data_IF_694555634071
#
_entry.id   IF_694555634071
#
_cell.length_a   1.000
_cell.length_b   1.000
_cell.length_c   1.000
_cell.angle_alpha   90.00
_cell.angle_beta   90.00
_cell.angle_gamma   90.00
#
_symmetry.space_group_name_H-M   'P 1'
#
loop_
_entity.id
_entity.type
_entity.pdbx_description
1 polymer ?
#
# COMPACT_ATOMS: atom_id res chain seq x y z
N UNK A 1 -16.05 -22.56 17.35
CA UNK A 1 -16.12 -21.80 16.10
C UNK A 1 -15.68 -22.53 15.07
N UNK A 2 -16.76 -23.12 13.68
CA UNK A 2 -16.80 -23.38 12.60
C UNK A 2 -15.59 -22.65 12.31
N UNK A 3 -15.45 -23.00 11.23
CA UNK A 3 -13.98 -22.94 10.10
C UNK A 3 -14.74 -21.58 9.63
N UNK A 4 -16.01 -21.76 9.06
CA UNK A 4 -16.53 -20.57 8.97
C UNK A 4 -16.97 -19.51 9.40
N UNK A 5 -17.23 -19.31 10.73
CA UNK A 5 -16.96 -18.28 11.87
C UNK A 5 -15.69 -17.55 11.64
N UNK A 6 -14.49 -18.41 11.50
CA UNK A 6 -12.74 -17.63 11.61
C UNK A 6 -12.84 -17.13 10.78
N UNK A 7 -12.88 -17.18 9.49
CA UNK A 7 -12.90 -16.97 8.03
C UNK A 7 -13.68 -15.15 7.82
N UNK A 8 -14.89 -15.77 8.59
CA UNK A 8 -16.21 -14.32 8.33
C UNK A 8 -15.18 -13.03 9.37
N UNK A 9 -14.40 -13.53 10.52
CA UNK A 9 -14.16 -12.72 11.47
C UNK A 9 -12.80 -12.50 11.46
N UNK A 10 -11.87 -12.87 10.51
CA UNK A 10 -10.33 -13.05 10.50
C UNK A 10 -10.11 -11.48 9.63
N UNK A 11 -9.23 -10.66 9.97
CA UNK A 11 -8.74 -9.83 9.40
C UNK A 11 -7.06 -9.90 9.18
N UNK A 12 -6.43 -9.39 7.84
CA UNK A 12 -5.49 -9.35 7.57
C UNK A 12 -5.08 -8.27 7.77
N UNK A 13 -3.66 -8.48 8.44
CA UNK A 13 -3.11 -6.65 8.65
C UNK A 13 -2.26 -6.14 7.34
N UNK A 14 -3.09 -5.33 6.80
CA UNK A 14 -2.51 -4.73 5.59
C UNK A 14 -1.26 -4.32 5.71
N UNK A 15 -0.73 -3.76 6.89
CA UNK A 15 1.16 -3.66 7.09
C UNK A 15 1.79 -4.58 7.03
N UNK A 16 1.18 -6.01 7.48
CA UNK A 16 1.78 -7.15 6.69
C UNK A 16 1.59 -7.49 5.51
N UNK A 17 1.06 -7.24 4.63
CA UNK A 17 0.74 -7.56 3.29
C UNK A 17 1.96 -6.42 2.56
N UNK A 18 1.63 -4.92 2.67
CA UNK A 18 2.68 -3.93 2.25
C UNK A 18 3.60 -4.21 3.01
N UNK A 19 4.66 -5.01 3.50
CA UNK A 19 5.47 -5.40 4.51
C UNK A 19 6.05 -6.63 3.30
N UNK A 20 5.14 -7.20 2.88
CA UNK A 20 5.71 -9.18 1.99
C UNK A 20 5.89 -8.54 0.82
N UNK A 21 4.81 -7.43 0.14
CA UNK A 21 5.03 -6.59 -1.32
C UNK A 21 6.38 -5.98 -1.46
N UNK A 22 6.68 -5.13 -0.60
CA UNK A 22 8.04 -4.23 -0.61
C UNK A 22 9.20 -5.21 -0.57
N UNK A 23 9.42 -6.62 0.34
CA UNK A 23 9.96 -7.16 0.47
C UNK A 23 10.06 -7.94 -0.58
N UNK A 24 9.57 -8.46 -1.23
CA UNK A 24 9.36 -9.07 -2.42
C UNK A 24 10.08 -8.32 -3.50
N UNK A 25 9.68 -6.81 -3.88
CA UNK A 25 10.19 -6.12 -4.61
C UNK A 25 11.99 -6.04 -4.36
N UNK A 26 11.89 -5.22 -3.18
CA UNK A 26 13.41 -5.15 -2.80
C UNK A 26 14.25 -7.04 -3.29
N UNK A 27 13.86 -7.81 -2.60
CA UNK A 27 14.65 -8.87 -2.38
C UNK A 27 14.23 -10.50 -3.40
N UNK A 28 13.28 -9.94 -3.78
CA UNK A 28 13.03 -11.00 -5.23
C UNK A 28 11.48 -12.04 -4.40
N UNK A 29 11.83 -13.61 -4.95
CA UNK A 29 10.41 -13.92 -4.36
C UNK A 29 10.85 -14.76 -2.89
N UNK A 30 11.87 -14.70 -2.83
CA UNK A 30 12.27 -15.56 -1.36
C UNK A 30 13.18 -14.34 -0.49
N UNK A 31 12.39 -13.40 -0.53
CA UNK A 31 12.99 -12.36 0.74
C UNK A 31 13.59 -13.21 2.32
N UNK A 32 12.96 -13.99 2.90
CA UNK A 32 13.40 -14.67 4.15
C UNK A 32 14.73 -15.57 3.89
N UNK A 33 15.00 -16.22 2.62
CA UNK A 33 16.38 -16.70 2.29
C UNK A 33 17.51 -15.96 2.63
N UNK A 34 17.29 -14.32 1.88
CA UNK A 34 18.12 -13.77 1.44
C UNK A 34 18.51 -12.67 3.31
N UNK A 35 17.48 -12.64 3.69
CA UNK A 35 17.75 -12.05 5.36
C UNK A 35 18.29 -13.38 6.26
N UNK A 36 17.74 -14.46 6.61
CA UNK A 36 18.28 -15.73 7.15
C UNK A 36 19.84 -16.39 6.66
N UNK A 37 20.01 -15.28 5.29
CA UNK A 37 21.59 -15.55 4.82
C UNK A 37 22.51 -14.44 5.53
N UNK A 38 21.86 -13.00 5.68
CA UNK A 38 22.35 -11.69 6.06
C UNK A 38 22.30 -11.87 7.38
N UNK A 39 21.36 -12.41 7.98
CA UNK A 39 21.67 -12.54 9.61
C UNK A 39 22.84 -13.49 10.54
N UNK A 40 22.80 -14.79 9.25
CA UNK A 40 23.62 -15.87 9.56
C UNK A 40 25.50 -15.06 9.19
N UNK A 41 25.88 -14.24 8.11
CA UNK A 41 26.94 -14.05 8.26
C UNK A 41 27.30 -12.98 8.80
N UNK A 42 26.32 -12.32 8.92
CA UNK A 42 26.84 -10.68 10.38
C UNK A 42 26.92 -11.41 11.57
N UNK A 43 25.91 -12.65 12.10
CA UNK A 43 26.26 -13.57 12.77
C UNK A 43 27.74 -14.02 13.48
N UNK A 44 28.42 -14.70 12.49
CA UNK A 44 29.70 -14.75 11.90
C UNK A 44 30.89 -14.37 12.34
N UNK A 45 30.60 -12.47 12.31
CA UNK A 45 31.21 -11.47 12.19
C UNK A 45 32.26 -11.41 11.46
N UNK A 46 32.26 -12.28 10.34
CA UNK A 46 32.70 -12.42 9.01
C UNK A 46 32.58 -11.09 7.83
N UNK A 47 33.54 -9.46 8.46
CA UNK A 47 32.95 -8.39 7.95
C UNK A 47 33.19 -8.71 6.05
N UNK A 48 33.69 -9.75 5.50
CA UNK A 48 34.29 -9.48 3.69
C UNK A 48 32.91 -10.25 3.10
N UNK A 49 32.17 -11.41 3.92
CA UNK A 49 31.32 -12.22 3.12
C UNK A 49 30.21 -11.39 3.47
N UNK A 50 29.92 -10.80 4.16
CA UNK A 50 28.17 -9.76 4.73
C UNK A 50 28.45 -8.49 3.43
N UNK A 51 29.72 -8.04 3.12
CA UNK A 51 30.21 -7.10 2.42
C UNK A 51 30.22 -7.54 1.17
N UNK A 52 30.21 -8.84 0.67
CA UNK A 52 30.03 -9.38 -0.41
C UNK A 52 28.64 -9.91 -0.85
N UNK A 53 27.66 -10.38 0.25
CA UNK A 53 26.20 -10.94 0.08
C UNK A 53 25.42 -9.52 -0.08
N UNK A 54 26.04 -8.37 0.36
CA UNK A 54 25.47 -6.86 0.42
C UNK A 54 25.40 -6.73 -1.17
N UNK A 55 26.79 -6.41 -1.71
CA UNK A 55 27.54 -6.29 -3.13
C UNK A 55 26.24 -6.79 -4.11
N UNK A 56 25.75 -8.38 -4.26
CA UNK A 56 24.81 -9.29 -4.90
C UNK A 56 23.39 -8.36 -5.19
N UNK A 57 22.97 -7.76 -4.07
CA UNK A 57 21.95 -6.32 -4.01
C UNK A 57 21.68 -5.58 -4.87
N UNK A 58 22.63 -5.72 -5.66
CA UNK A 58 22.96 -3.97 -6.39
C UNK A 58 23.41 -2.87 -5.89
N UNK A 59 22.61 -1.76 -6.44
CA UNK A 59 22.88 -0.79 -5.68
C UNK A 59 22.19 -0.39 -4.41
N UNK A 60 21.07 -0.73 -3.76
CA UNK A 60 20.72 -1.17 -2.56
C UNK A 60 21.87 -1.39 -1.49
N UNK A 61 22.46 -2.47 -1.81
CA UNK A 61 23.40 -3.23 -1.32
C UNK A 61 24.75 -2.64 -0.61
N UNK A 62 25.25 -2.24 -2.34
CA UNK A 62 26.19 -0.64 -1.91
C UNK A 62 25.69 0.67 -1.09
N UNK A 63 24.87 0.71 -1.36
CA UNK A 63 24.33 1.81 -0.30
C UNK A 63 24.23 0.82 1.00
N UNK A 64 24.02 0.06 1.66
CA UNK A 64 24.22 -0.14 2.40
C UNK A 64 25.38 -0.56 3.41
N UNK A 65 26.17 -1.14 2.57
CA UNK A 65 27.94 -1.47 2.91
C UNK A 65 28.43 0.76 3.01
N UNK A 66 27.91 1.44 2.35
CA UNK A 66 28.53 2.76 2.28
C UNK A 66 28.09 3.38 3.92
N UNK A 67 26.73 2.81 4.19
CA UNK A 67 26.03 3.51 5.61
C UNK A 67 26.50 2.76 6.85
N UNK A 68 26.65 1.62 6.23
CA UNK A 68 27.34 0.75 7.47
C UNK A 68 28.73 1.04 8.00
N UNK A 69 29.69 1.38 7.06
CA UNK A 69 30.78 2.36 6.87
C UNK A 69 30.95 3.02 7.59
N UNK A 70 30.01 4.61 7.03
CA UNK A 70 30.05 6.12 7.56
C UNK A 70 29.44 5.56 9.02
N UNK A 71 28.38 5.44 9.32
CA UNK A 71 27.80 4.92 10.84
C UNK A 71 28.95 3.93 11.96
N UNK A 72 29.44 3.02 11.87
CA UNK A 72 30.34 2.34 12.46
C UNK A 72 31.65 2.99 13.18
N UNK A 73 31.92 4.56 12.86
CA UNK A 73 32.56 4.92 13.55
C UNK A 73 32.05 6.60 14.08
N UNK A 74 32.34 7.25 15.03
CA UNK A 74 32.16 8.76 15.49
C UNK A 74 32.77 9.54 14.85
N UNK A 75 33.66 9.29 14.25
CA UNK A 75 34.60 9.88 13.56
C UNK A 75 34.42 10.23 12.30
N UNK A 76 34.08 9.04 11.49
CA UNK A 76 33.48 9.08 10.17
C UNK A 76 32.10 9.89 10.19
N UNK A 77 31.43 9.90 10.98
CA UNK A 77 29.99 10.57 10.59
C UNK A 77 30.51 11.87 11.40
N UNK A 78 31.33 12.09 11.77
CA UNK A 78 31.73 14.04 12.44
C UNK A 78 32.46 14.38 11.04
N UNK A 79 33.17 13.84 10.19
CA UNK A 79 34.03 14.20 9.01
C UNK A 79 33.20 14.66 8.01
N UNK A 80 32.01 13.54 7.74
CA UNK A 80 31.14 13.53 6.65
C UNK A 80 30.10 14.69 6.97
N UNK A 81 30.14 15.47 8.83
CA UNK A 81 29.36 16.61 8.86
C UNK A 81 30.41 17.90 8.21
N UNK A 82 31.61 18.21 9.45
CA UNK A 82 32.25 18.75 8.45
C UNK A 82 32.42 18.89 7.32
N UNK A 83 32.68 18.38 6.06
CA UNK A 83 32.88 18.41 5.17
C UNK A 83 31.72 19.11 4.28
N UNK A 84 30.68 18.36 4.78
CA UNK A 84 29.47 19.37 4.44
C UNK A 84 29.26 20.65 4.63
N UNK A 85 29.18 21.51 6.15
CA UNK A 85 29.68 22.22 6.33
C UNK A 85 30.53 23.38 5.48
N UNK A 86 31.71 22.70 5.58
CA UNK A 86 33.05 23.30 4.87
C UNK A 86 32.36 23.81 3.13
N UNK A 87 31.81 22.70 2.80
CA UNK A 87 31.92 23.11 0.81
C UNK A 87 30.67 24.49 1.08
N UNK A 88 29.62 24.90 1.92
CA UNK A 88 28.72 25.95 2.00
C UNK A 88 29.16 27.30 2.83
N UNK A 89 30.26 27.20 3.23
CA UNK A 89 30.99 28.35 3.63
C UNK A 89 31.52 29.20 2.45
N UNK A 90 32.36 28.11 1.40
CA UNK A 90 32.75 28.52 0.41
C UNK A 90 32.14 29.47 -1.09
N UNK A 91 30.68 29.00 -0.82
CA UNK A 91 30.03 29.29 -2.20
C UNK A 91 29.03 30.51 -2.05
N UNK A 92 29.48 31.18 -0.33
CA UNK A 92 28.45 32.65 -0.03
C UNK A 92 27.75 32.96 -0.16
N UNK A 93 26.68 31.62 -0.38
CA UNK A 93 24.73 32.06 -0.60
C UNK A 93 24.37 31.45 1.17
N UNK A 94 23.42 32.30 1.45
CA UNK A 94 22.65 31.95 3.23
C UNK A 94 21.74 30.54 2.53
N UNK A 95 22.40 30.15 3.09
CA UNK A 95 21.30 28.19 2.63
C UNK A 95 19.76 28.45 3.68
N UNK A 96 19.15 28.08 2.73
CA UNK A 96 17.53 28.24 3.56
C UNK A 96 17.55 26.81 4.11
N UNK A 97 16.65 27.36 5.22
CA UNK A 97 16.57 25.95 6.54
C UNK A 97 16.46 24.77 6.25
N UNK A 98 15.92 24.38 5.23
CA UNK A 98 15.68 23.06 4.26
C UNK A 98 17.09 22.44 4.43
N UNK A 99 17.96 22.92 3.66
CA UNK A 99 19.54 22.67 3.28
C UNK A 99 21.05 22.14 4.69
N UNK A 100 19.94 23.57 5.43
CA UNK A 100 20.70 22.89 6.67
C UNK A 100 19.92 22.24 7.73
N UNK A 101 19.26 21.84 7.35
CA UNK A 101 18.64 20.72 7.98
C UNK A 101 19.43 19.15 7.30
N UNK A 102 19.27 19.56 5.98
CA UNK A 102 19.73 18.36 5.35
C UNK A 102 21.33 18.17 5.40
N UNK A 103 22.15 19.01 6.52
CA UNK A 103 23.26 18.50 6.66
C UNK A 103 23.98 18.14 8.04
N UNK A 104 22.75 18.46 8.60
CA UNK A 104 22.52 18.28 10.68
C UNK A 104 22.11 16.41 10.29
N UNK A 105 21.26 16.04 9.17
CA UNK A 105 20.71 14.55 9.59
C UNK A 105 21.82 13.71 9.00
N UNK A 106 22.10 12.53 9.95
CA UNK A 106 22.84 11.40 9.36
C UNK A 106 22.20 10.69 8.45
N UNK A 107 22.74 9.52 7.88
CA UNK A 107 22.76 8.79 7.40
C UNK A 107 22.10 7.36 7.98
N UNK A 108 20.96 7.04 7.54
CA UNK A 108 19.95 6.08 8.25
C UNK A 108 20.50 4.73 8.02
N UNK A 109 21.08 4.01 8.60
CA UNK A 109 20.90 2.36 8.51
C UNK A 109 19.42 1.78 8.46
N UNK A 110 19.33 1.03 7.25
CA UNK A 110 18.52 -0.08 7.59
C UNK A 110 18.57 -1.00 8.40
N UNK A 111 17.17 -1.23 9.24
CA UNK A 111 17.15 -2.87 9.80
C UNK A 111 16.93 -3.73 9.14
N UNK A 112 17.27 -4.71 8.88
CA UNK A 112 17.73 -6.06 7.71
C UNK A 112 16.08 -6.45 7.50
N UNK A 113 15.59 -6.62 8.39
CA UNK A 113 14.33 -6.93 8.40
C UNK A 113 12.79 -5.85 7.73
N UNK A 114 12.85 -4.76 8.02
CA UNK A 114 11.74 -3.84 7.59
C UNK A 114 12.31 -3.10 6.60
N UNK A 115 11.46 -3.33 5.10
CA UNK A 115 11.64 -3.03 4.17
C UNK A 115 11.60 -1.12 4.43
N UNK A 116 10.40 -0.59 5.18
CA UNK A 116 10.52 0.98 5.76
C UNK A 116 12.14 1.62 5.64
N UNK A 117 12.77 0.81 6.76
CA UNK A 117 14.20 1.52 7.08
C UNK A 117 14.94 1.34 5.97
N UNK A 118 14.32 0.36 4.76
CA UNK A 118 15.48 0.22 3.69
C UNK A 118 15.42 1.57 2.80
N UNK A 119 14.14 1.85 2.69
CA UNK A 119 13.14 2.90 1.76
C UNK A 119 13.44 4.62 2.04
N UNK A 120 14.07 4.63 3.49
CA UNK A 120 14.42 6.40 3.99
C UNK A 120 16.22 5.87 4.12
N UNK A 121 16.65 4.93 4.11
CA UNK A 121 17.98 4.83 3.99
C UNK A 121 18.03 5.33 2.27
N UNK A 122 17.43 4.45 1.14
CA UNK A 122 17.62 5.47 -0.08
C UNK A 122 17.35 6.67 0.18
N UNK A 123 15.50 7.39 0.26
CA UNK A 123 15.80 8.30 0.20
C UNK A 123 16.51 9.48 1.23
N UNK A 124 17.00 9.11 2.27
CA UNK A 124 18.16 10.02 2.99
C UNK A 124 19.31 10.45 2.17
N UNK A 125 20.12 9.12 1.52
CA UNK A 125 20.69 9.06 0.80
C UNK A 125 21.51 9.77 -0.51
N UNK A 126 19.98 10.14 -1.42
CA UNK A 126 19.95 10.54 -2.78
C UNK A 126 19.69 12.41 -2.46
N UNK A 127 19.16 12.36 -1.30
CA UNK A 127 19.59 14.25 -0.36
C UNK A 127 20.66 14.29 -0.03
N UNK A 128 21.35 13.47 -0.16
CA UNK A 128 22.76 13.58 0.92
C UNK A 128 23.76 13.45 -0.22
N UNK A 129 23.51 12.78 -1.35
CA UNK A 129 23.99 12.36 -2.66
C UNK A 129 25.62 13.08 -2.70
N UNK A 130 25.73 14.28 -3.00
CA UNK A 130 26.96 15.16 -2.50
C UNK A 130 27.96 14.96 -1.78
N UNK A 131 26.79 15.37 -0.54
CA UNK A 131 28.03 14.78 0.89
C UNK A 131 28.64 13.88 0.77
N UNK A 132 28.05 12.33 0.23
CA UNK A 132 28.34 10.93 0.17
C UNK A 132 29.80 10.97 -0.71
N UNK A 133 29.37 11.51 -1.79
CA UNK A 133 30.56 11.64 -3.07
C UNK A 133 31.66 12.45 -2.85
N UNK A 134 31.59 13.64 -1.94
CA UNK A 134 32.61 14.49 -1.65
C UNK A 134 33.20 13.83 -0.41
N UNK A 135 32.38 13.16 0.43
CA UNK A 135 33.24 12.53 1.85
C UNK A 135 34.42 11.41 1.31
N UNK A 136 33.45 10.59 0.21
CA UNK A 136 34.14 9.21 -0.44
C UNK A 136 35.61 9.46 -1.32
N UNK A 137 35.40 11.27 -2.11
CA UNK A 137 36.79 11.36 -2.66
C UNK A 137 37.93 11.86 -1.99
N UNK A 138 36.90 12.97 -0.87
CA UNK A 138 38.22 13.09 0.93
C UNK A 138 38.93 11.76 1.11
N UNK A 139 38.37 10.74 1.33
CA UNK A 139 39.34 9.77 1.76
C UNK A 139 40.36 8.90 0.88
N UNK A 140 39.83 9.21 -0.28
CA UNK A 140 40.60 8.73 -1.16
C UNK A 140 42.40 9.51 -1.30
N UNK A 141 41.82 10.61 -1.06
CA UNK A 141 43.08 11.15 -0.94
C UNK A 141 43.70 11.82 0.19
N UNK A 142 42.87 11.41 1.33
CA UNK A 142 43.80 11.85 2.38
C UNK A 142 43.84 10.57 3.21
N UNK A 143 43.70 9.47 2.55
CA UNK A 143 43.99 8.36 3.53
C UNK A 143 45.07 6.87 2.43
N UNK A 144 46.25 6.57 3.16
CA UNK A 144 47.04 5.51 1.94
C UNK A 144 46.11 4.29 3.06
N UNK A 145 45.51 4.04 3.59
CA UNK A 145 45.28 2.67 4.72
C UNK A 145 43.99 2.22 4.23
N UNK A 146 43.86 1.03 3.09
CA UNK A 146 42.45 0.68 2.66
C UNK A 146 41.64 0.33 3.64
N UNK A 147 41.79 0.05 4.73
CA UNK A 147 40.56 -0.01 5.98
C UNK A 147 40.29 1.46 6.27
N UNK A 148 40.35 2.78 6.14
CA UNK A 148 40.25 3.68 6.05
C UNK A 148 39.22 4.19 5.08
N UNK A 149 39.28 3.30 3.94
CA UNK A 149 38.45 3.93 2.55
C UNK A 149 36.95 2.90 2.52
N UNK A 150 36.10 3.71 1.75
CA UNK A 150 35.48 3.38 1.16
C UNK A 150 35.66 1.76 0.17
N UNK A 151 35.33 0.79 0.58
CA UNK A 151 36.27 -0.22 -0.83
C UNK A 151 35.16 0.20 -2.46
N UNK A 152 36.21 -0.07 -3.09
CA UNK A 152 36.05 0.24 -4.78
C UNK A 152 34.60 0.00 -5.13
N UNK A 153 34.45 -1.45 -4.63
CA UNK A 153 33.65 -2.38 -5.16
C UNK A 153 32.02 -1.88 -4.84
N UNK A 154 32.08 -0.96 -3.49
CA UNK A 154 30.62 0.01 -2.89
C UNK A 154 30.44 1.01 -3.25
N UNK A 155 31.48 1.26 -4.23
CA UNK A 155 31.54 2.93 -5.16
C UNK A 155 29.95 3.03 -5.18
N UNK A 156 29.24 3.90 -5.50
CA UNK A 156 28.00 4.21 -6.52
C UNK A 156 28.46 4.80 -7.34
N UNK A 157 28.45 4.55 -8.86
CA UNK A 157 28.22 5.01 -10.12
C UNK A 157 27.26 5.87 -10.26
N UNK A 158 27.11 6.91 -11.09
CA UNK A 158 25.81 7.79 -11.70
C UNK A 158 24.40 6.92 -12.28
N UNK A 159 25.03 5.80 -12.53
CA UNK A 159 23.90 4.24 -12.91
C UNK A 159 23.59 4.27 -11.64
N UNK A 160 24.10 4.07 -10.28
CA UNK A 160 23.54 3.28 -9.06
C UNK A 160 22.63 4.33 -8.91
N UNK A 161 22.71 5.71 -8.63
CA UNK A 161 22.47 6.52 -8.36
C UNK A 161 20.91 6.74 -8.80
N UNK A 162 21.07 6.83 -10.48
CA UNK A 162 19.74 6.49 -10.88
C UNK A 162 18.53 5.74 -10.92
N UNK A 163 19.44 4.34 -10.34
CA UNK A 163 18.24 2.89 -9.89
C UNK A 163 17.72 3.40 -8.70
N UNK A 164 18.55 3.94 -7.52
CA UNK A 164 18.82 4.13 -6.34
C UNK A 164 17.22 5.10 -6.10
N UNK A 165 17.29 6.31 -7.63
CA UNK A 165 16.02 7.22 -7.12
C UNK A 165 14.85 6.44 -8.18
N UNK A 166 14.81 5.52 -9.10
CA UNK A 166 13.58 4.85 -9.45
C UNK A 166 13.41 3.42 -8.99
N UNK A 167 14.11 2.64 -8.00
CA UNK A 167 13.66 2.40 -6.46
C UNK A 167 12.95 3.06 -5.57
N UNK A 168 13.11 4.70 -5.44
CA UNK A 168 12.70 5.38 -4.32
C UNK A 168 11.47 5.57 -4.88
N UNK A 169 11.20 5.58 -6.12
CA UNK A 169 10.14 5.99 -6.56
C UNK A 169 8.94 5.16 -6.94
N UNK A 170 9.19 3.87 -6.97
CA UNK A 170 8.63 2.66 -6.85
C UNK A 170 8.03 2.40 -5.45
N UNK A 171 8.69 2.82 -4.39
CA UNK A 171 8.48 2.24 -3.17
C UNK A 171 7.84 3.19 -2.48
N UNK A 172 7.76 4.79 -2.88
CA UNK A 172 7.31 5.64 -2.33
C UNK A 172 5.53 5.31 -2.13
N UNK A 173 4.87 5.07 -3.23
CA UNK A 173 3.00 4.97 -2.92
C UNK A 173 3.38 3.74 -1.96
N UNK A 174 3.79 2.44 -1.80
CA UNK A 174 3.85 1.62 -0.51
C UNK A 174 3.86 2.30 0.59
N UNK A 175 4.68 2.93 0.65
CA UNK A 175 5.26 4.17 1.98
C UNK A 175 3.99 5.15 2.71
N UNK A 176 3.93 5.73 1.62
CA UNK A 176 2.78 6.68 2.03
C UNK A 176 1.48 5.83 2.49
N UNK A 177 1.36 4.77 1.57
CA UNK A 177 0.02 4.48 2.14
C UNK A 177 0.07 3.38 3.54
N UNK A 178 1.08 2.68 3.89
CA UNK A 178 1.80 2.52 5.15
C UNK A 178 1.31 3.19 6.51
N UNK A 179 2.13 4.54 6.05
CA UNK A 179 1.97 5.95 6.83
C UNK A 179 1.00 6.38 6.98
N UNK A 180 -0.14 6.19 6.20
CA UNK A 180 -1.68 6.60 6.25
C UNK A 180 -2.64 5.60 7.01
N UNK A 181 -2.56 4.16 6.92
CA UNK A 181 -3.00 3.16 7.22
C UNK A 181 -2.65 2.68 8.63
N UNK A 182 -1.39 3.16 9.56
CA UNK A 182 -0.69 2.69 10.56
C UNK A 182 -1.64 3.41 11.81
N UNK A 183 -2.87 4.40 11.24
CA UNK A 183 -3.24 5.19 12.47
C UNK A 183 -4.22 4.61 12.90
N UNK A 184 -5.13 5.46 13.60
CA UNK A 184 -6.72 4.90 14.52
C UNK A 184 -8.17 4.64 13.72
N UNK A 185 -7.93 5.42 12.41
CA UNK A 185 -9.13 5.39 12.18
C UNK A 185 -9.90 6.64 12.81
N UNK A 186 -9.19 7.51 13.67
CA UNK A 186 -10.52 8.32 14.69
C UNK A 186 -11.55 9.27 14.22
N UNK A 187 -11.59 9.32 12.93
CA UNK A 187 -12.75 10.19 11.84
C UNK A 187 -13.04 9.07 10.66
N UNK A 188 -12.95 7.96 11.03
CA UNK A 188 -13.46 6.95 9.89
C UNK A 188 -12.13 7.26 8.51
N UNK A 189 -11.29 7.52 9.02
CA UNK A 189 -9.89 7.78 8.06
C UNK A 189 -8.57 7.75 8.91
N UNK A 190 -7.54 7.39 7.60
CA UNK A 190 -6.00 6.92 8.14
C UNK A 190 -6.04 6.06 9.11
N UNK A 191 -6.49 4.37 8.19
CA UNK A 191 -6.33 3.61 9.18
C UNK A 191 -7.42 2.84 9.36
N UNK A 192 -8.48 3.21 8.46
CA UNK A 192 -9.84 2.13 8.54
C UNK A 192 -10.08 1.44 7.53
N UNK A 193 -10.34 0.43 8.13
CA UNK A 193 -10.51 -1.18 7.09
C UNK A 193 -10.82 -0.77 5.51
N UNK A 194 -11.60 0.25 5.23
CA UNK A 194 -12.30 0.40 3.87
C UNK A 194 -11.41 1.29 2.33
N UNK A 195 -10.22 1.37 3.90
CA UNK A 195 -8.86 2.51 2.99
C UNK A 195 -8.10 0.89 2.80
N UNK A 196 -7.78 -0.13 3.10
CA UNK A 196 -7.16 -1.26 2.45
C UNK A 196 -8.04 -1.92 1.10
N UNK A 197 -8.94 -1.66 0.76
CA UNK A 197 -9.10 -2.71 -0.74
C UNK A 197 -8.75 -1.14 -1.89
N UNK A 198 -9.38 -0.11 -1.63
CA UNK A 198 -9.10 1.03 -2.37
C UNK A 198 -7.85 1.05 -2.59
N UNK A 199 -6.42 0.39 -1.17
CA UNK A 199 -5.23 0.85 -1.35
C UNK A 199 -4.93 -0.16 -2.57
N UNK A 200 -5.20 -1.22 -1.80
CA UNK A 200 -4.83 -2.64 -3.19
C UNK A 200 -5.27 -2.35 -4.85
N UNK A 201 -6.09 -1.56 -4.89
CA UNK A 201 -6.53 -1.33 -6.23
C UNK A 201 -5.42 -0.73 -6.87
N UNK A 202 -5.34 0.66 -6.05
CA UNK A 202 -4.43 1.56 -6.40
C UNK A 202 -3.19 1.25 -6.38
N UNK A 203 -2.23 0.64 -5.45
CA UNK A 203 -1.12 -0.13 -5.97
C UNK A 203 -1.09 -1.34 -7.13
N UNK A 204 -2.15 -1.93 -6.74
CA UNK A 204 -1.87 -2.86 -8.59
C UNK A 204 -2.19 -1.98 -9.49
N UNK A 205 -2.98 -0.62 -10.19
CA UNK A 205 -2.88 0.29 -11.21
C UNK A 205 -1.64 0.54 -11.23
N UNK A 206 -1.04 0.97 -10.05
CA UNK A 206 0.35 1.49 -10.22
C UNK A 206 1.39 0.71 -10.79
N UNK A 207 1.47 -0.16 -10.29
CA UNK A 207 2.55 -1.55 -10.56
C UNK A 207 2.08 -1.66 -12.08
N UNK A 208 1.05 -2.05 -12.28
CA UNK A 208 0.46 -2.23 -13.61
C UNK A 208 1.28 -1.35 -14.90
N UNK A 209 0.76 0.09 -14.53
CA UNK A 209 1.36 1.51 -14.65
C UNK A 209 2.93 1.46 -15.09
N UNK A 210 3.35 0.63 -13.91
CA UNK A 210 5.02 0.82 -14.02
C UNK A 210 5.48 -0.66 -14.73
N UNK A 211 4.75 -1.51 -14.72
CA UNK A 211 5.36 -2.92 -15.66
C UNK A 211 5.56 -2.16 -17.35
N UNK A 212 4.18 -1.55 -17.25
CA UNK A 212 3.89 -1.32 -18.95
C UNK A 212 5.28 -0.15 -19.75
N UNK A 213 5.44 0.77 -18.68
CA UNK A 213 7.14 1.67 -18.74
C UNK A 213 8.37 1.13 -18.91
N UNK A 214 8.63 -0.11 -17.84
CA UNK A 214 9.29 -0.65 -18.22
C UNK A 214 9.69 -1.65 -18.54
N UNK A 215 8.86 -2.01 -19.52
CA UNK A 215 8.60 -3.03 -20.40
C UNK A 215 9.63 -2.60 -22.01
N UNK A 216 10.07 -3.46 -22.39
CA UNK A 216 10.84 -3.03 -24.26
C UNK A 216 9.80 -3.50 -25.19
N UNK A 217 9.85 -2.30 -26.09
CA UNK A 217 9.35 -2.37 -26.99
C UNK A 217 8.71 -3.57 -27.35
N UNK A 218 9.82 -4.89 -27.68
CA UNK A 218 9.51 -6.15 -28.55
C UNK A 218 9.10 -7.26 -27.67
N UNK A 219 8.79 -7.23 -26.75
CA UNK A 219 7.95 -8.23 -25.38
C UNK A 219 6.49 -7.73 -25.65
N UNK A 220 6.35 -6.35 -25.86
CA UNK A 220 4.59 -6.23 -25.97
C UNK A 220 3.58 -6.99 -26.08
N UNK A 221 3.85 -7.84 -27.66
CA UNK A 221 3.02 -8.36 -27.85
C UNK A 221 2.59 -10.06 -26.85
N UNK A 222 3.65 -10.56 -26.67
CA UNK A 222 3.54 -11.69 -25.41
C UNK A 222 3.27 -12.20 -24.26
N UNK A 223 3.81 -10.89 -23.79
CA UNK A 223 4.27 -10.80 -22.39
C UNK A 223 2.57 -9.70 -22.02
N UNK A 224 1.54 -8.99 -22.76
CA UNK A 224 0.68 -8.80 -22.70
C UNK A 224 -0.60 -10.03 -22.84
N UNK A 225 -0.63 -10.84 -23.55
CA UNK A 225 -0.91 -12.43 -23.03
C UNK A 225 -0.62 -12.38 -22.03
N UNK A 226 0.38 -12.90 -21.14
CA UNK A 226 0.62 -13.63 -19.81
C UNK A 226 -0.01 -12.89 -18.74
N UNK A 227 0.17 -11.60 -18.80
CA UNK A 227 -0.43 -10.57 -17.75
C UNK A 227 -2.61 -10.42 -18.38
N UNK A 228 -2.96 -10.63 -19.66
CA UNK A 228 -4.15 -10.94 -20.02
C UNK A 228 -4.89 -12.16 -19.55
N UNK A 229 -3.89 -12.71 -19.25
CA UNK A 229 -3.97 -14.92 -18.65
C UNK A 229 -4.81 -14.72 -16.76
N UNK A 230 -4.14 -13.51 -16.42
CA UNK A 230 -4.63 -13.89 -14.72
C UNK A 230 -5.67 -13.37 -14.81
N UNK A 231 -6.59 -13.64 -13.59
CA UNK A 231 -8.13 -13.17 -13.43
C UNK A 231 -8.23 -11.78 -12.91
N UNK A 232 -7.42 -10.65 -13.46
CA UNK A 232 -7.88 -9.52 -13.36
C UNK A 232 -7.47 -9.05 -14.39
N UNK A 233 -8.55 -8.88 -15.45
CA UNK A 233 -9.00 -7.30 -16.12
C UNK A 233 -9.06 -6.45 -15.34
N UNK A 234 -8.11 -5.45 -14.86
CA UNK A 234 -8.73 -4.15 -14.46
C UNK A 234 -8.62 -3.17 -15.72
N UNK A 235 -9.83 -2.38 -16.10
CA UNK A 235 -10.09 -1.78 -16.64
C UNK A 235 -9.15 -0.20 -16.75
N UNK A 236 -7.83 -0.70 -17.26
CA UNK A 236 -6.95 0.36 -17.17
C UNK A 236 -7.25 1.62 -18.55
N UNK A 237 -8.63 1.34 -19.06
CA UNK A 237 -9.20 1.67 -20.88
C UNK A 237 -9.70 3.53 -20.82
N UNK A 238 -9.34 3.96 -19.96
CA UNK A 238 -9.04 5.59 -19.87
C UNK A 238 -8.20 6.50 -18.89
N UNK A 239 -6.72 6.56 -19.32
CA UNK A 239 -5.96 7.67 -19.46
C UNK A 239 -4.71 7.31 -20.26
N UNK A 240 -5.25 7.23 -21.63
CA UNK A 240 -3.48 6.83 -22.10
C UNK A 240 -3.73 8.69 -23.22
N UNK A 241 -3.47 9.52 -22.72
CA UNK A 241 -3.01 10.63 -23.22
C UNK A 241 -1.48 10.81 -23.07
N UNK A 242 -0.37 10.47 -24.68
CA UNK A 242 0.56 10.74 -24.68
C UNK A 242 1.60 10.62 -24.06
N UNK A 243 2.56 9.89 -24.56
CA UNK A 243 3.92 9.72 -24.46
C UNK A 243 4.89 10.87 -24.32
N UNK A 244 4.59 11.56 -23.52
CA UNK A 244 6.05 12.31 -23.67
C UNK A 244 6.55 12.98 -21.38
N UNK A 245 7.44 12.19 -21.66
CA UNK A 245 7.96 12.22 -20.05
C UNK A 245 8.33 11.51 -19.06
N UNK A 246 9.06 10.60 -19.15
CA UNK A 246 10.13 9.86 -18.18
C UNK A 246 10.29 10.43 -17.21
N UNK A 247 10.99 11.46 -17.02
CA UNK A 247 11.31 12.40 -16.45
C UNK A 247 10.54 13.55 -15.18
N UNK A 248 9.10 13.43 -15.91
CA UNK A 248 8.33 14.30 -14.71
C UNK A 248 8.31 13.22 -13.62
N UNK A 249 8.55 12.20 -13.17
CA UNK A 249 8.37 11.62 -12.15
C UNK A 249 10.16 11.78 -11.03
N UNK A 250 10.99 12.20 -11.87
CA UNK A 250 12.35 12.23 -11.17
C UNK A 250 12.40 13.44 -10.43
N UNK A 251 13.38 13.75 -9.22
CA UNK A 251 13.48 14.71 -8.65
C UNK A 251 14.34 15.48 -9.71
N UNK A 252 13.87 16.73 -9.44
CA UNK A 252 14.27 17.97 -10.46
C UNK A 252 15.69 18.27 -10.96
N UNK A 253 17.19 17.73 -9.93
CA UNK A 253 18.26 17.68 -9.87
C UNK A 253 18.89 16.56 -10.60
N UNK A 254 18.05 14.91 -11.00
CA UNK A 254 18.49 13.93 -11.14
C UNK A 254 17.67 14.18 -12.98
N UNK A 255 17.11 14.64 -13.31
CA UNK A 255 16.67 14.50 -14.55
C UNK A 255 17.74 14.77 -15.72
N UNK A 256 18.32 15.73 -16.06
CA UNK A 256 19.18 16.50 -16.23
C UNK A 256 20.95 15.01 -16.51
N UNK A 257 20.76 14.62 -15.45
CA UNK A 257 21.89 13.35 -15.90
C UNK A 257 21.01 12.01 -16.58
N UNK A 258 20.24 12.16 -16.04
CA UNK A 258 19.52 10.54 -16.50
C UNK A 258 18.86 10.97 -18.35
N UNK A 259 18.82 12.10 -18.46
CA UNK A 259 18.77 12.12 -20.41
C UNK A 259 20.23 12.15 -20.87
N UNK A 260 21.43 12.52 -19.97
CA UNK A 260 22.80 12.35 -20.90
C UNK A 260 22.90 10.49 -20.81
N UNK A 261 23.13 10.14 -19.62
CA UNK A 261 23.23 8.43 -19.32
C UNK A 261 22.94 7.68 -19.91
N UNK A 262 21.45 8.06 -20.24
CA UNK A 262 20.70 7.24 -20.97
C UNK A 262 20.93 7.01 -22.87
N UNK A 263 21.44 7.94 -23.05
CA UNK A 263 22.29 8.16 -24.43
C UNK A 263 23.44 7.54 -24.55
N UNK A 264 24.37 7.43 -23.55
CA UNK A 264 25.67 6.92 -23.71
C UNK A 264 25.65 5.09 -23.63
N UNK A 265 24.54 5.04 -23.48
CA UNK A 265 24.70 2.84 -22.99
C UNK A 265 23.61 2.02 -23.11
N UNK A 266 23.57 1.76 -24.66
CA UNK A 266 22.59 1.15 -25.27
C UNK A 266 22.07 -0.32 -24.38
N UNK A 267 23.50 -1.25 -23.71
CA UNK A 267 23.58 -2.88 -23.41
C UNK A 267 23.45 -2.67 -22.02
N UNK A 268 24.22 -1.77 -21.33
CA UNK A 268 24.04 -1.85 -19.70
C UNK A 268 22.25 -1.46 -19.58
N UNK A 269 21.74 -0.71 -20.45
CA UNK A 269 20.10 -0.48 -19.66
C UNK A 269 19.21 -1.38 -19.77
N UNK A 270 19.35 -2.66 -20.64
CA UNK A 270 18.56 -3.42 -21.09
C UNK A 270 18.59 -4.36 -19.82
N UNK A 271 19.59 -4.89 -19.03
CA UNK A 271 19.82 -5.89 -17.70
C UNK A 271 18.85 -5.17 -16.64
N UNK A 272 19.40 -3.32 -16.02
CA UNK A 272 18.95 -2.47 -15.47
C UNK A 272 17.28 -2.47 -14.95
N UNK A 273 16.56 -2.30 -16.39
CA UNK A 273 15.30 -2.16 -16.94
C UNK A 273 15.07 -3.34 -16.42
N UNK A 274 15.19 -5.25 -17.04
CA UNK A 274 15.02 -6.43 -16.77
C UNK A 274 14.71 -6.31 -15.44
N UNK A 275 15.82 -6.42 -14.67
CA UNK A 275 16.24 -6.57 -13.11
C UNK A 275 14.71 -5.23 -12.28
N UNK A 276 14.45 -4.22 -12.77
CA UNK A 276 13.28 -3.27 -12.37
C UNK A 276 12.14 -3.88 -12.37
N UNK A 277 12.26 -4.35 -13.98
CA UNK A 277 10.98 -4.87 -13.89
C UNK A 277 10.28 -6.40 -13.38
N UNK A 278 11.21 -7.19 -13.48
CA UNK A 278 11.23 -8.25 -12.28
C UNK A 278 10.77 -7.95 -10.88
N UNK A 279 10.97 -6.81 -10.06
CA UNK A 279 11.07 -6.34 -8.99
C UNK A 279 9.31 -5.76 -9.31
N UNK A 280 9.01 -4.97 -9.90
CA UNK A 280 7.54 -4.40 -10.22
C UNK A 280 6.47 -5.91 -10.49
N UNK A 281 7.37 -6.92 -11.41
CA UNK A 281 6.52 -8.05 -11.60
C UNK A 281 5.95 -9.20 -9.50
N UNK A 282 7.22 -9.20 -8.88
CA UNK A 282 7.28 -9.63 -7.69
C UNK A 282 6.50 -9.26 -6.83
N UNK A 283 6.58 -7.69 -6.66
CA UNK A 283 5.47 -6.85 -6.12
C UNK A 283 4.30 -7.15 -6.66
N UNK A 284 3.82 -6.98 -7.78
CA UNK A 284 2.42 -6.73 -8.04
C UNK A 284 1.83 -8.07 -7.52
N UNK A 285 2.91 -9.13 -8.27
CA UNK A 285 2.26 -10.84 -7.94
C UNK A 285 1.93 -11.36 -6.41
N UNK A 286 2.48 -10.61 -5.65
CA UNK A 286 2.33 -10.44 -3.86
C UNK A 286 1.81 -9.65 -3.89
N UNK A 287 1.07 -8.30 -4.03
CA UNK A 287 -0.42 -7.96 -3.95
C UNK A 287 -1.80 -8.33 -3.99
N UNK A 288 -1.49 -9.19 -5.49
CA UNK A 288 -2.74 -10.02 -6.25
C UNK A 288 -3.29 -11.09 -5.65
N UNK A 289 -2.21 -11.68 -5.29
CA UNK A 289 -2.13 -12.60 -4.25
C UNK A 289 -3.36 -12.96 -3.40
N UNK A 290 -2.53 -11.56 -2.19
CA UNK A 290 -3.17 -10.62 -1.17
C UNK A 290 -4.86 -10.17 -1.59
N UNK A 291 -4.76 -10.17 -2.41
CA UNK A 291 -5.65 -9.23 -3.09
C UNK A 291 -7.34 -10.15 -2.80
N UNK A 292 -6.66 -11.51 -3.68
CA UNK A 292 -7.40 -12.63 -3.66
C UNK A 292 -7.77 -12.75 -2.41
N UNK A 293 -7.15 -13.02 -1.52
CA UNK A 293 -7.30 -13.20 -0.07
C UNK A 293 -8.58 -12.34 0.97
N UNK A 294 -8.14 -11.29 0.53
CA UNK A 294 -9.38 -10.31 1.14
C UNK A 294 -10.89 -11.14 0.76
N UNK A 295 -11.02 -11.20 -1.13
CA UNK A 295 -12.54 -11.94 -0.61
C UNK A 295 -13.21 -12.89 0.30
N UNK A 296 -11.93 -13.86 1.29
CA UNK A 296 -12.42 -14.87 2.16
C UNK A 296 -13.57 -14.04 2.92
N UNK A 297 -13.22 -12.52 3.66
CA UNK A 297 -13.78 -12.08 4.54
C UNK A 297 -14.84 -10.98 4.13
N UNK A 298 -16.18 -11.18 4.86
CA UNK A 298 -16.99 -10.02 3.91
C UNK A 298 -17.13 -8.93 4.60
N UNK A 299 -16.27 -8.78 5.40
CA UNK A 299 -15.70 -7.37 6.49
C UNK A 299 -15.02 -6.36 5.60
N UNK A 300 -14.19 -6.88 4.64
CA UNK A 300 -13.61 -5.87 3.63
C UNK A 300 -14.68 -4.90 2.48
N UNK A 301 -15.22 -6.19 1.62
CA UNK A 301 -16.62 -5.36 0.95
C UNK A 301 -17.58 -4.47 1.99
N UNK A 302 -17.63 -4.93 2.91
CA UNK A 302 -18.84 -4.09 3.87
C UNK A 302 -18.26 -3.27 4.17
N UNK A 303 -16.74 -2.68 4.50
CA UNK A 303 -16.05 -2.04 4.67
C UNK A 303 -16.54 -0.25 3.69
N UNK A 304 -16.13 -0.98 2.32
CA UNK A 304 -16.34 -0.54 1.41
C UNK A 304 -17.89 0.38 0.37
N UNK A 305 -18.78 -0.73 0.89
CA UNK A 305 -20.46 -0.62 1.07
C UNK A 305 -20.83 0.03 1.68
N UNK A 306 -20.31 0.42 3.20
CA UNK A 306 -20.75 0.68 4.12
C UNK A 306 -20.20 2.26 4.35
N UNK A 307 -19.21 2.75 2.99
CA UNK A 307 -18.26 4.23 3.26
C UNK A 307 -19.83 4.90 2.31
N UNK A 308 -20.43 6.12 2.84
CA UNK A 308 -21.67 6.57 1.67
C UNK A 308 -21.12 7.27 0.99
N UNK A 309 -19.73 7.59 0.66
CA UNK A 309 -19.49 8.46 -0.48
C UNK A 309 -19.27 7.80 -1.57
N UNK A 310 -18.74 6.31 -1.45
CA UNK A 310 -18.24 5.15 -2.21
C UNK A 310 -19.59 4.00 -2.46
N UNK A 311 -20.75 3.92 -1.28
CA UNK A 311 -21.05 2.91 -1.78
C UNK A 311 -20.82 1.56 -2.89
N UNK A 312 -21.86 0.76 -2.78
CA UNK A 312 -21.67 -0.36 -3.76
C UNK A 312 -21.35 0.34 -4.79
N UNK A 313 -21.59 1.20 -5.57
CA UNK A 313 -21.10 1.71 -6.91
C UNK A 313 -19.82 1.77 -6.78
N UNK A 314 -18.89 1.95 -5.97
CA UNK A 314 -17.06 2.01 -5.90
C UNK A 314 -16.69 0.46 -6.94
N UNK A 315 -17.88 -1.01 -5.74
CA UNK A 315 -17.14 -1.68 -6.09
C UNK A 315 -17.33 -1.78 -7.86
N UNK A 316 -19.19 -1.39 -7.61
CA UNK A 316 -19.51 -2.03 -9.69
C UNK A 316 -18.72 -1.08 -10.64
N UNK A 317 -17.86 0.15 -10.49
CA UNK A 317 -17.26 0.57 -11.26
C UNK A 317 -15.46 -0.06 -11.09
N UNK A 318 -15.04 -0.98 -10.37
CA UNK A 318 -13.59 -1.18 -10.05
C UNK A 318 -13.72 -2.90 -10.42
N UNK A 319 -14.92 -2.94 -10.16
CA UNK A 319 -14.90 -4.74 -10.78
C UNK A 319 -15.72 -5.17 -11.89
N UNK A 320 -15.04 -5.06 -13.14
CA UNK A 320 -15.79 -5.02 -14.55
C UNK A 320 -16.20 -5.80 -15.16
N UNK A 321 -14.17 -6.64 -14.61
CA UNK A 321 -14.55 -8.38 -16.04
C UNK A 321 -15.68 -9.24 -15.65
N UNK A 322 -15.72 -10.30 -16.84
CA UNK A 322 -17.12 -11.43 -16.14
C UNK A 322 -16.28 -11.87 -14.46
N UNK A 323 -15.21 -12.18 -14.65
CA UNK A 323 -14.89 -12.77 -13.18
C UNK A 323 -14.96 -11.74 -11.92
N UNK A 324 -14.57 -10.90 -12.10
CA UNK A 324 -14.58 -10.24 -11.44
C UNK A 324 -16.17 -9.09 -11.21
N UNK A 325 -17.19 -8.98 -12.06
CA UNK A 325 -18.84 -9.16 -11.39
C UNK A 325 -18.96 -10.97 -10.37
N UNK A 326 -18.22 -11.98 -10.51
CA UNK A 326 -18.93 -12.99 -9.71
C UNK A 326 -18.25 -12.36 -8.61
N UNK A 327 -17.49 -11.85 -8.10
CA UNK A 327 -16.83 -11.50 -7.04
C UNK A 327 -17.99 -10.25 -6.72
N UNK A 328 -18.41 -9.68 -7.46
CA UNK A 328 -19.38 -8.28 -6.85
C UNK A 328 -20.63 -9.20 -6.55
N UNK A 329 -20.93 -9.87 -6.99
CA UNK A 329 -22.42 -10.46 -6.31
C UNK A 329 -22.02 -11.68 -5.20
N UNK A 330 -20.90 -12.23 -5.05
CA UNK A 330 -20.67 -12.91 -4.00
C UNK A 330 -20.14 -11.39 -2.96
N UNK A 331 -19.78 -10.93 -3.09
CA UNK A 331 -19.65 -9.66 -2.05
C UNK A 331 -20.97 -9.37 -1.60
N UNK A 332 -21.80 -9.00 -2.04
CA UNK A 332 -22.96 -8.30 -1.92
C UNK A 332 -23.72 -9.47 -1.07
N UNK A 333 -23.75 -10.67 -1.48
CA UNK A 333 -24.15 -11.57 -0.82
C UNK A 333 -24.01 -11.78 0.56
N UNK A 334 -22.64 -12.15 0.88
CA UNK A 334 -21.72 -12.46 1.87
C UNK A 334 -22.21 -11.43 2.80
N UNK A 335 -21.83 -9.94 2.28
CA UNK A 335 -22.21 -9.04 3.27
C UNK A 335 -23.65 -9.18 3.99
N UNK A 336 -24.47 -9.25 2.69
CA UNK A 336 -25.89 -9.42 3.43
C UNK A 336 -26.30 -10.30 4.50
N UNK A 337 -25.79 -11.87 3.18
CA UNK A 337 -25.83 -12.74 4.88
C UNK A 337 -25.19 -12.67 6.25
N UNK A 338 -23.79 -12.18 6.60
CA UNK A 338 -23.68 -11.66 7.31
C UNK A 338 -23.91 -10.48 8.18
N UNK A 339 -24.89 -9.37 7.58
CA UNK A 339 -25.81 -8.73 8.03
C UNK A 339 -26.95 -9.23 8.68
N UNK A 340 -27.73 -9.91 8.31
CA UNK A 340 -29.19 -10.54 8.67
C UNK A 340 -28.91 -11.25 9.95
N UNK A 341 -27.47 -12.54 9.73
CA UNK A 341 -27.26 -13.43 10.64
C UNK A 341 -26.45 -12.56 12.27
N UNK A 342 -25.61 -11.50 11.82
CA UNK A 342 -25.47 -11.24 13.47
C UNK A 342 -26.83 -9.49 14.08
N UNK A 343 -26.66 -9.23 13.04
CA UNK A 343 -27.98 -7.91 13.20
C UNK A 343 -29.36 -8.21 13.18
N UNK A 344 -30.21 -9.43 13.61
CA UNK A 344 -31.51 -9.11 13.12
C UNK A 344 -32.09 -8.74 13.49
N UNK A 345 -33.50 -8.73 13.06
CA UNK A 345 -34.66 -7.83 13.21
C UNK A 345 -34.80 -8.07 15.02
N UNK A 346 -35.26 -7.06 15.46
CA UNK A 346 -35.55 -6.98 17.16
C UNK A 346 -37.23 -7.40 16.54
N UNK A 347 -38.11 -8.69 17.11
CA UNK A 347 -39.25 -8.83 17.17
C UNK A 347 -39.60 -8.44 18.37
N UNK A 348 -40.51 -6.90 18.29
CA UNK A 348 -41.74 -6.22 19.09
C UNK A 348 -42.39 -7.79 19.55
N UNK A 349 -42.40 -7.81 21.14
CA UNK A 349 -43.46 -8.57 21.94
C UNK A 349 -45.10 -8.40 20.79
N UNK A 350 -45.53 -9.11 20.66
CA UNK A 350 -47.02 -8.79 20.17
C UNK A 350 -48.03 -8.74 21.02
N UNK A 351 -48.17 -7.23 20.74
CA UNK A 351 -48.78 -6.82 22.29
C UNK A 351 -49.99 -7.11 20.99
N UNK A 352 -50.54 -8.08 21.76
CA UNK A 352 -52.28 -8.52 21.41
C UNK A 352 -52.98 -7.27 21.59
N UNK A 353 -53.27 -6.04 20.17
CA UNK A 353 -53.98 -5.38 20.42
C UNK A 353 -55.65 -5.55 20.06
N UNK A 354 -56.03 -6.20 20.72
CA UNK A 354 -57.46 -6.57 20.72
C UNK A 354 -58.34 -5.10 20.51
N UNK A 355 -58.38 -4.76 19.57
CA UNK A 355 -59.32 -3.83 19.05
C UNK A 355 -60.14 -4.26 18.57
N UNK A 356 -61.46 -4.42 19.84
CA UNK A 356 -62.65 -4.75 19.94
C UNK A 356 -63.66 -3.95 19.03
N UNK A 357 -63.37 -4.07 18.02
CA UNK A 357 -64.30 -2.99 16.81
C UNK A 357 -65.27 -4.18 16.17
N UNK A 358 -66.71 -3.18 16.61
CA UNK A 358 -68.06 -4.23 16.02
C UNK A 358 -67.52 -4.45 14.43
N UNK A 359 -68.08 -5.90 14.08
CA UNK A 359 -67.94 -6.55 12.93
C UNK A 359 -68.87 -5.79 11.46
N UNK A 360 -68.04 -4.70 10.93
CA UNK A 360 -68.79 -4.46 9.47
C UNK A 360 -68.33 -5.90 8.54
N UNK A 361 -69.68 -6.63 8.48
CA UNK A 361 -69.49 -7.37 6.81
C UNK A 361 -68.97 -7.19 5.92
N UNK A 362 -67.01 -7.21 5.38
CA UNK A 362 -66.98 -7.39 4.58
C UNK A 362 -66.97 -8.28 3.83
N UNK A 363 -67.70 -8.34 2.31
CA UNK A 363 -67.15 -9.47 1.92
C UNK A 363 -65.73 -10.21 1.16
N UNK A 364 -65.83 -11.68 1.57
CA UNK A 364 -64.91 -12.36 1.52
C UNK A 364 -64.23 -12.03 -0.10
N UNK A 365 -62.79 -11.48 0.22
CA UNK A 365 -62.38 -11.46 -0.50
C UNK A 365 -61.76 -12.51 -1.62
N UNK A 366 -62.21 -12.19 -3.46
CA UNK A 366 -62.29 -13.53 -4.03
C UNK A 366 -60.76 -13.82 -3.88
N UNK A 367 -60.80 -15.21 -4.62
CA UNK A 367 -59.58 -15.85 -4.91
C UNK A 367 -58.77 -15.04 -5.53
N UNK A 368 -58.83 -14.57 -6.71
CA UNK A 368 -58.02 -13.35 -7.36
C UNK A 368 -57.54 -12.12 -6.45
N UNK A 369 -57.94 -11.10 -5.53
CA UNK A 369 -57.70 -10.66 -4.50
C UNK A 369 -57.19 -11.23 -3.72
N UNK A 370 -56.70 -12.15 -3.45
CA UNK A 370 -56.14 -12.50 -2.25
C UNK A 370 -54.51 -13.50 -2.85
N UNK A 371 -54.89 -13.69 -4.40
CA UNK A 371 -53.57 -13.89 -5.54
C UNK A 371 -53.35 -13.13 -5.79
N UNK A 372 -53.34 -11.49 -6.17
CA UNK A 372 -53.01 -10.36 -6.16
C UNK A 372 -52.48 -9.81 -4.90
N UNK A 373 -53.26 -9.64 -3.72
CA UNK A 373 -52.66 -9.47 -2.02
C UNK A 373 -51.19 -10.27 -1.87
N UNK A 374 -51.02 -11.58 -2.77
CA UNK A 374 -50.21 -12.64 -2.73
C UNK A 374 -49.42 -12.40 -3.24
N UNK A 375 -49.51 -11.86 -4.59
CA UNK A 375 -48.19 -11.49 -5.13
C UNK A 375 -47.99 -9.63 -4.94
N UNK A 376 -48.82 -8.85 -4.66
CA UNK A 376 -48.33 -7.85 -3.83
C UNK A 376 -47.10 -7.95 -2.31
N UNK A 377 -47.90 -9.16 -1.58
CA UNK A 377 -46.83 -9.40 -0.38
C UNK A 377 -45.56 -10.27 -0.77
N UNK A 378 -45.34 -10.96 -2.27
CA UNK A 378 -44.46 -11.31 -2.80
C UNK A 378 -43.15 -10.29 -3.36
N UNK A 379 -44.06 -9.37 -4.13
CA UNK A 379 -43.48 -7.99 -4.63
C UNK A 379 -42.91 -7.38 -3.23
N UNK A 380 -43.46 -6.87 -1.96
CA UNK A 380 -43.38 -6.03 -1.00
C UNK A 380 -42.59 -6.95 0.45
N UNK A 381 -41.72 -8.15 -0.24
CA UNK A 381 -41.06 -8.28 0.78
C UNK A 381 -40.08 -7.24 1.46
N UNK A 382 -40.23 -6.58 2.54
CA UNK A 382 -39.48 -5.41 3.21
C UNK A 382 -38.53 -5.38 2.88
N UNK A 383 -37.53 -4.52 2.35
CA UNK A 383 -36.54 -4.48 1.55
C UNK A 383 -35.22 -4.07 2.74
N UNK A 384 -34.44 -4.93 2.94
CA UNK A 384 -33.94 -5.19 3.66
C UNK A 384 -33.01 -3.76 3.77
N UNK A 385 -32.82 -3.09 4.90
CA UNK A 385 -31.91 -1.68 5.60
C UNK A 385 -30.62 -1.50 4.23
N UNK A 386 -29.68 -2.55 4.33
CA UNK A 386 -29.21 -2.99 3.25
C UNK A 386 -29.21 -2.87 2.05
N UNK A 387 -30.00 -3.22 1.35
CA UNK A 387 -30.55 -3.10 0.24
C UNK A 387 -30.92 -1.73 -0.28
N UNK A 388 -31.68 -1.37 0.61
CA UNK A 388 -32.47 0.68 0.83
C UNK A 388 -31.05 1.25 0.39
N UNK A 389 -29.78 1.18 0.91
CA UNK A 389 -28.89 2.03 1.32
C UNK A 389 -27.80 2.00 0.09
N UNK A 390 -27.93 0.63 -0.57
CA UNK A 390 -27.32 0.39 -1.65
C UNK A 390 -28.07 0.90 -3.01
N UNK A 391 -29.13 1.43 -2.98
CA UNK A 391 -30.23 1.49 -4.23
C UNK A 391 -29.77 3.22 -3.66
N UNK A 392 -29.55 4.08 -2.97
CA UNK A 392 -29.20 5.22 -2.55
C UNK A 392 -28.49 5.87 -3.41
N UNK A 393 -27.25 5.04 -3.06
CA UNK A 393 -25.98 5.57 -4.08
C UNK A 393 -25.21 6.65 -3.20
N UNK A 394 -23.89 7.07 -3.80
CA UNK A 394 -23.09 7.50 -3.24
C UNK A 394 -23.44 8.60 -2.82
N UNK A 395 -23.36 9.51 -1.52
CA UNK A 395 -22.83 11.09 -1.24
C UNK A 395 -21.91 11.65 -1.77
N UNK A 396 -22.11 12.59 -2.42
CA UNK A 396 -20.80 13.37 -3.18
C UNK A 396 -20.56 14.73 -2.32
N UNK A 397 -20.34 14.28 -1.15
CA UNK A 397 -19.73 15.42 -0.20
C UNK A 397 -17.75 15.37 0.22
N UNK A 398 -17.23 16.60 -0.38
CA UNK A 398 -16.23 16.99 0.19
C UNK A 398 -15.76 16.57 1.59
N UNK A 399 -15.09 15.90 2.05
CA UNK A 399 -14.36 15.31 3.60
C UNK A 399 -15.55 14.92 4.35
N UNK A 400 -16.40 13.65 3.85
CA UNK A 400 -17.19 13.19 4.68
C UNK A 400 -16.36 12.25 5.54
N UNK A 401 -17.12 12.10 6.64
CA UNK A 401 -16.81 11.55 7.95
C UNK A 401 -17.95 10.73 7.88
N UNK A 402 -17.25 9.31 7.65
CA UNK A 402 -18.56 7.61 7.13
C UNK A 402 -19.11 7.81 8.61
N UNK A 403 -18.36 7.94 10.01
CA UNK A 403 -18.67 7.38 11.85
C UNK A 403 -19.55 8.56 11.59
N UNK A 404 -19.27 9.61 11.50
CA UNK A 404 -20.10 10.72 11.80
C UNK A 404 -21.67 10.77 10.97
N UNK A 405 -21.29 10.29 9.77
CA UNK A 405 -22.64 10.38 9.19
C UNK A 405 -23.73 8.91 9.67
N UNK A 406 -23.18 7.94 9.62
CA UNK A 406 -23.77 6.95 10.13
C UNK A 406 -24.46 6.78 11.69
N UNK A 407 -23.65 8.20 12.16
CA UNK A 407 -24.27 8.22 13.68
C UNK A 407 -25.71 9.15 13.79
N UNK A 408 -25.70 10.45 12.33
CA UNK A 408 -26.92 10.92 12.18
C UNK A 408 -28.06 10.48 11.29
N UNK A 409 -27.62 9.21 10.57
CA UNK A 409 -28.94 8.47 9.88
C UNK A 409 -29.09 7.33 10.93
N UNK A 410 -28.90 7.10 12.39
CA UNK A 410 -29.08 6.17 13.59
C UNK A 410 -30.76 5.89 12.85
N UNK A 411 -31.63 6.88 12.83
CA UNK A 411 -33.27 6.79 13.00
C UNK A 411 -33.32 6.29 11.82
N UNK A 412 -32.77 6.83 10.63
CA UNK A 412 -33.05 5.78 9.11
C UNK A 412 -32.87 5.12 9.39
N UNK A 413 -31.70 4.11 10.04
CA UNK A 413 -31.22 3.09 9.44
C UNK A 413 -30.39 2.15 10.82
N UNK A 414 -31.46 2.27 11.91
CA UNK A 414 -31.47 1.37 13.00
C UNK A 414 -30.83 0.51 13.37
N UNK A 415 -30.43 -0.73 12.33
CA UNK A 415 -29.76 -1.79 12.32
C UNK A 415 -28.28 -1.70 11.64
N UNK A 416 -28.52 -1.41 10.20
CA UNK A 416 -27.51 -1.32 9.51
C UNK A 416 -26.62 -0.19 10.06
N UNK A 417 -26.69 0.99 10.87
CA UNK A 417 -25.75 1.70 11.41
C UNK A 417 -25.19 1.62 12.59
N UNK A 418 -25.36 0.21 13.10
CA UNK A 418 -24.96 -0.66 14.21
C UNK A 418 -23.58 -1.04 13.22
N UNK A 419 -24.37 -2.29 12.44
CA UNK A 419 -23.56 -2.79 11.60
C UNK A 419 -22.29 -2.39 10.75
N UNK A 420 -22.45 -0.78 10.41
CA UNK A 420 -21.44 0.55 10.07
C UNK A 420 -20.88 0.67 10.92
N UNK A 421 -20.72 0.68 12.04
CA UNK A 421 -19.77 1.30 13.23
C UNK A 421 -18.94 0.55 13.79
N UNK A 422 -19.70 -0.68 13.61
CA UNK A 422 -18.90 -2.05 14.33
C UNK A 422 -17.65 -2.11 12.99
N UNK A 423 -17.94 -2.15 11.64
CA UNK A 423 -16.93 -2.16 10.95
C UNK A 423 -16.33 -1.40 10.23
N UNK A 424 -16.74 0.13 10.66
CA UNK A 424 -16.05 1.14 10.58
C UNK A 424 -14.95 1.23 11.19
N UNK A 425 -14.84 0.79 12.74
CA UNK A 425 -14.47 0.92 13.89
C UNK A 425 -13.34 -0.55 13.89
N UNK A 426 -12.95 -1.07 13.19
CA UNK A 426 -12.14 -2.28 12.51
C UNK A 426 -10.98 -1.87 11.58
N UNK A 427 -9.82 -1.80 12.29
CA UNK A 427 -8.56 -0.94 12.02
C UNK A 427 -8.13 -1.79 11.06
N UNK A 428 -7.52 -0.97 9.98
CA UNK A 428 -7.06 -1.75 9.42
C UNK A 428 -5.70 -2.59 9.03
N UNK A 429 -4.89 -1.89 10.63
CA UNK A 429 -3.31 -2.51 10.88
C UNK A 429 -3.53 -3.14 12.40
N UNK A 430 -3.19 -4.28 12.56
CA UNK A 430 -2.16 -4.13 14.23
C UNK A 430 -1.33 -3.66 14.66
N UNK A 431 -1.23 -2.23 14.75
CA UNK A 431 -0.69 -1.47 15.17
C UNK A 431 -0.17 -1.15 16.71
N UNK A 432 -1.29 -1.77 17.48
CA UNK A 432 -1.64 -1.20 18.99
C UNK A 432 -0.42 -1.51 19.83
N UNK A 433 0.19 -2.91 19.75
CA UNK A 433 1.25 -3.03 20.64
C UNK A 433 2.91 -2.45 20.16
N UNK A 434 3.06 -2.58 19.04
CA UNK A 434 4.46 -2.09 18.95
C UNK A 434 4.75 -0.74 19.42
N UNK A 435 3.79 0.17 18.61
CA UNK A 435 4.33 1.92 19.17
C UNK A 435 3.94 1.99 20.84
N UNK A 436 2.92 1.63 21.85
CA UNK A 436 3.04 1.48 22.89
C UNK A 436 4.24 1.12 23.28
N UNK A 437 4.91 -0.21 23.02
CA UNK A 437 6.22 -0.99 23.16
C UNK A 437 7.67 -0.05 22.89
N UNK A 438 7.42 1.24 21.97
CA UNK A 438 8.29 1.74 21.58
C UNK A 438 8.27 2.71 22.30
N UNK A 439 7.15 3.77 22.81
CA UNK A 439 7.15 4.38 23.71
C UNK A 439 7.48 4.40 25.31
N UNK A 440 7.24 2.61 26.01
CA UNK A 440 7.93 2.51 27.05
C UNK A 440 9.24 1.73 26.80
N UNK A 441 9.91 2.03 25.94
CA UNK A 441 11.58 1.52 26.19
C UNK A 441 12.27 3.10 26.32
N UNK A 442 11.65 3.99 26.36
CA UNK A 442 12.13 5.19 26.66
C UNK A 442 12.18 5.68 28.26
N UNK A 443 11.69 4.99 29.07
CA UNK A 443 11.15 5.18 30.70
C UNK A 443 12.22 4.32 31.01
#
# INVERSE_FOLDING_TARGET
>A
MAEEDIRNHRTRCFGHILNLAARAFLWGEDPDSFEREAFTEAAFQVEERELRLWRKRGAVGKLHNIVRFVRASPQRRELMKSLACDQNDEDGYQLFEEERAAIDLELMQNNETRWNSTFLMIQRAIRKREHIDHFIAYLETKTSEPRQRVPVQDQLSPQDWLLLAEIQSLLKPLHEITMRCQGWAKEGRHGALWEVMIGMEYLLNFFEEQNLIFSSPDSCISELRNFRVSATKRSSAQRIEQGRGREKHLPQHAREEYTDVVLQDKNLDDDHRRCVQISIKNCWSKLDEYYSLLGQSPLYPAAVILHPRWNVSWLEANWTSDEQLVWLRDAKNSVREFFEHHYPREEQPETSRTVTGKAVRQDEPSQFDQWMQSCDRCMMEEEDELGVYMRQGPVRRENLNPVLWWKDHQEEYPRLSKFALDILAIPAMSVDPERTFSVTKLT
#
